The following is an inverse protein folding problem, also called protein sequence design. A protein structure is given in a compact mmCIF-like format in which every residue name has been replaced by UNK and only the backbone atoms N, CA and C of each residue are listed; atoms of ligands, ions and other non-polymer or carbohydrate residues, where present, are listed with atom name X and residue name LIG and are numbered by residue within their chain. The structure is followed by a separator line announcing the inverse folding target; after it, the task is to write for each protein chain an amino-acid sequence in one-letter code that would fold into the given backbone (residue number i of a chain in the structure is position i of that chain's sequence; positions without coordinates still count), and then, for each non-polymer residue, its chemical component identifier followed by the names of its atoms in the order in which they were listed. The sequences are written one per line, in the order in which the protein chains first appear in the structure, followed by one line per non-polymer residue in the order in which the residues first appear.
data_IF_945727841218
#
_entry.id   IF_945727841218
#
_cell.length_a   1.000
_cell.length_b   1.000
_cell.length_c   1.000
_cell.angle_alpha   90.00
_cell.angle_beta   90.00
_cell.angle_gamma   90.00
#
_symmetry.space_group_name_H-M   'P 1'
#
loop_
_entity.id
_entity.type
_entity.pdbx_description
1 polymer ?
#
# COMPACT_ATOMS: atom_id res chain seq x y z
N UNK A 1 19.64 11.44 -10.06
CA UNK A 1 17.75 10.58 -10.51
C UNK A 1 16.59 11.12 -10.45
N UNK A 2 15.75 11.71 -11.34
CA UNK A 2 14.69 12.45 -11.67
C UNK A 2 13.63 11.51 -10.46
N UNK A 3 12.99 12.00 -9.49
CA UNK A 3 12.07 11.38 -8.46
C UNK A 3 10.41 11.54 -9.13
N UNK A 4 10.07 10.17 -9.18
CA UNK A 4 8.71 10.65 -9.50
C UNK A 4 8.16 9.64 -8.59
N UNK A 5 7.17 10.25 -8.35
CA UNK A 5 5.70 9.98 -7.86
C UNK A 5 4.41 10.31 -8.61
N UNK A 6 4.01 8.60 -8.70
CA UNK A 6 2.24 8.72 -9.04
C UNK A 6 1.63 8.24 -8.24
N UNK A 7 0.45 9.22 -8.05
CA UNK A 7 -0.73 9.14 -7.65
C UNK A 7 -1.41 7.72 -8.27
N UNK A 8 -1.62 6.31 -7.57
CA UNK A 8 -2.48 5.24 -7.79
C UNK A 8 -3.56 5.04 -7.51
N UNK A 9 -4.07 5.65 -5.88
CA UNK A 9 -5.09 5.46 -5.36
C UNK A 9 -5.38 6.56 -3.98
N UNK A 10 -6.45 6.69 -3.99
CA UNK A 10 -7.05 7.15 -2.90
C UNK A 10 -8.07 6.73 -2.21
N UNK A 11 -8.12 6.57 -0.68
CA UNK A 11 -9.39 6.34 -0.38
C UNK A 11 -9.53 7.25 0.85
N UNK A 12 -10.52 7.32 1.93
CA UNK A 12 -10.94 8.09 2.71
C UNK A 12 -9.80 8.68 3.90
N UNK A 13 -9.26 7.56 3.86
CA UNK A 13 -7.49 8.07 5.09
C UNK A 13 -6.48 7.90 4.68
N UNK A 14 -6.26 6.82 3.13
CA UNK A 14 -5.13 5.94 2.65
C UNK A 14 -5.07 6.82 1.50
N UNK A 15 -3.42 6.86 1.25
CA UNK A 15 -2.98 6.99 -0.43
C UNK A 15 -1.86 5.99 -0.61
N UNK A 16 -1.95 5.51 -2.31
CA UNK A 16 -1.18 4.78 -2.41
C UNK A 16 -0.52 5.17 -3.76
N UNK A 17 1.32 5.37 -3.48
CA UNK A 17 1.68 6.51 -4.84
C UNK A 17 2.42 4.82 -5.33
N UNK A 18 2.63 5.17 -6.32
CA UNK A 18 3.66 4.37 -7.29
C UNK A 18 5.36 5.45 -7.02
N UNK A 19 6.23 5.19 -6.56
CA UNK A 19 7.16 6.00 -6.11
C UNK A 19 8.46 5.24 -7.01
N UNK A 20 9.18 6.06 -7.68
CA UNK A 20 10.50 6.02 -8.45
C UNK A 20 11.80 6.75 -7.50
N UNK A 21 12.41 5.88 -6.96
CA UNK A 21 13.51 6.82 -6.14
C UNK A 21 14.62 6.37 -5.84
N UNK A 22 15.84 6.50 -5.54
CA UNK A 22 16.83 5.95 -4.98
C UNK A 22 16.61 5.50 -3.51
N UNK A 23 16.13 6.17 -3.16
CA UNK A 23 16.36 6.38 -1.40
C UNK A 23 14.98 6.56 -0.76
N UNK A 24 13.85 6.41 -1.34
CA UNK A 24 12.72 6.70 -0.15
C UNK A 24 12.70 7.03 1.02
N UNK A 25 13.48 5.88 2.13
CA UNK A 25 12.98 6.01 3.54
C UNK A 25 14.01 6.98 4.22
N UNK A 26 15.08 7.42 3.45
CA UNK A 26 16.28 8.51 3.79
C UNK A 26 15.31 9.96 3.65
N UNK A 27 14.70 10.02 2.62
CA UNK A 27 13.54 11.32 2.80
C UNK A 27 12.60 11.45 3.59
N UNK A 28 11.98 10.55 3.92
CA UNK A 28 11.13 10.04 4.90
C UNK A 28 11.66 10.68 6.52
N UNK A 29 13.31 10.06 6.59
CA UNK A 29 13.89 10.74 7.14
C UNK A 29 14.04 11.59 8.04
N UNK A 30 14.58 12.57 6.56
CA UNK A 30 14.34 13.84 6.53
C UNK A 30 13.20 14.44 7.20
N UNK A 31 12.15 14.05 6.82
CA UNK A 31 10.84 14.58 7.52
C UNK A 31 9.79 13.78 8.25
N UNK A 32 10.76 13.34 9.27
CA UNK A 32 9.93 12.50 10.17
C UNK A 32 9.18 13.32 11.07
N UNK A 33 8.98 14.39 11.06
CA UNK A 33 8.12 15.01 12.21
C UNK A 33 6.78 14.84 11.26
N UNK A 34 6.31 14.56 9.97
CA UNK A 34 4.91 14.36 8.99
C UNK A 34 5.04 13.02 9.59
N UNK A 35 5.64 11.94 9.77
CA UNK A 35 5.33 10.28 9.75
C UNK A 35 5.29 10.28 11.24
N UNK A 36 4.55 8.82 11.58
CA UNK A 36 4.19 7.78 12.51
C UNK A 36 5.18 6.82 12.04
N UNK A 37 6.41 6.71 12.61
CA UNK A 37 7.31 5.56 12.46
C UNK A 37 7.31 4.16 13.44
N UNK A 38 5.89 4.26 14.35
CA UNK A 38 6.35 3.07 15.44
C UNK A 38 5.63 1.83 15.24
N UNK A 39 5.28 1.61 13.81
CA UNK A 39 4.52 0.31 13.47
C UNK A 39 6.02 -0.59 12.96
N UNK A 40 7.12 -0.03 12.95
CA UNK A 40 8.67 0.18 12.21
C UNK A 40 9.30 -1.07 13.21
N UNK A 41 9.85 -2.55 12.51
CA UNK A 41 11.00 -2.95 13.49
C UNK A 41 11.48 -2.13 14.45
N UNK A 42 12.07 -2.51 15.38
CA UNK A 42 12.68 -1.92 16.59
C UNK A 42 14.36 -1.84 15.79
N UNK A 43 14.57 -2.99 15.31
CA UNK A 43 16.42 -2.78 14.61
C UNK A 43 16.29 -1.95 12.96
N UNK A 44 15.07 -1.25 12.70
CA UNK A 44 15.10 -0.43 11.45
C UNK A 44 15.34 0.89 11.82
N UNK A 45 16.29 1.56 11.36
CA UNK A 45 16.97 2.93 11.40
C UNK A 45 15.60 4.31 11.46
N UNK A 46 14.57 4.04 10.70
CA UNK A 46 13.49 4.67 11.10
C UNK A 46 12.64 4.21 12.36
N UNK A 47 12.79 3.04 12.91
CA UNK A 47 11.91 3.24 14.06
C UNK A 47 12.03 4.44 15.28
N UNK A 48 10.77 4.76 15.07
CA UNK A 48 10.46 5.85 16.52
C UNK A 48 9.13 6.13 16.96
N UNK A 49 9.12 5.63 18.14
CA UNK A 49 8.30 5.82 19.10
C UNK A 49 7.34 7.17 19.04
N UNK A 50 8.23 8.34 19.19
CA UNK A 50 8.06 9.63 19.63
C UNK A 50 6.88 9.76 18.75
N UNK A 51 6.27 9.60 17.91
CA UNK A 51 4.91 10.09 17.16
C UNK A 51 3.66 8.93 16.83
N UNK A 52 3.78 8.36 17.72
CA UNK A 52 2.95 6.91 18.19
C UNK A 52 1.33 7.66 18.45
N UNK A 53 0.71 6.78 17.18
CA UNK A 53 -0.63 7.45 17.27
C UNK A 53 -1.11 8.94 17.40
N UNK A 54 -0.28 10.15 16.49
CA UNK A 54 -0.44 11.23 17.02
C UNK A 54 -1.37 11.58 15.66
N UNK A 55 -2.60 12.11 15.94
CA UNK A 55 -3.39 12.75 15.07
C UNK A 55 -2.81 13.81 14.31
N UNK A 56 -3.19 13.24 12.77
CA UNK A 56 -2.40 14.35 11.21
C UNK A 56 -1.22 13.52 11.08
N UNK A 57 -0.51 12.72 11.71
CA UNK A 57 0.82 12.05 10.88
C UNK A 57 0.53 11.35 10.00
N UNK A 58 1.06 11.23 8.79
CA UNK A 58 1.52 9.97 7.95
C UNK A 58 1.78 8.86 8.56
N UNK A 59 1.29 7.59 8.21
CA UNK A 59 1.92 6.25 8.26
C UNK A 59 1.99 5.21 7.31
N UNK A 60 3.26 4.51 7.08
CA UNK A 60 3.32 3.89 6.18
C UNK A 60 2.86 2.72 6.59
N UNK A 61 2.03 1.86 6.20
CA UNK A 61 0.90 1.29 6.35
C UNK A 61 1.65 -0.62 6.13
N UNK A 62 2.86 -0.95 5.46
CA UNK A 62 3.45 -1.56 5.16
C UNK A 62 4.49 -1.85 6.08
N UNK A 63 5.04 -1.22 6.78
CA UNK A 63 6.00 -1.12 7.78
C UNK A 63 7.08 -1.35 7.20
N UNK A 64 7.81 -0.45 6.00
CA UNK A 64 8.62 -0.81 5.12
C UNK A 64 9.05 -1.96 4.97
N UNK A 65 8.24 -3.03 4.36
CA UNK A 65 7.80 -3.67 3.46
C UNK A 65 7.53 -3.36 1.58
N UNK A 66 8.42 -2.67 0.96
CA UNK A 66 8.03 -2.52 -0.08
C UNK A 66 6.66 -3.52 -0.75
N UNK A 67 6.07 -2.84 -1.91
CA UNK A 67 4.53 -2.94 -2.26
C UNK A 67 5.51 -3.73 -3.65
N UNK A 68 4.81 -5.35 -3.58
CA UNK A 68 5.59 -5.78 -4.67
C UNK A 68 4.28 -6.33 -6.39
N UNK A 69 3.09 -5.80 -6.04
CA UNK A 69 2.14 -5.67 -6.75
C UNK A 69 1.03 -4.54 -6.26
N UNK A 70 0.31 -4.61 -7.22
CA UNK A 70 -0.93 -3.54 -7.13
C UNK A 70 -2.14 -3.68 -7.83
N UNK A 71 -3.43 -4.13 -7.87
CA UNK A 71 -4.46 -3.90 -8.65
C UNK A 71 -5.48 -3.74 -7.95
N UNK A 72 -5.67 -2.48 -8.96
CA UNK A 72 -7.08 -1.61 -8.51
C UNK A 72 -8.42 -1.76 -9.35
N UNK A 73 -9.44 -2.41 -9.26
CA UNK A 73 -10.28 -2.40 -10.07
C UNK A 73 -11.45 -1.66 -10.27
N UNK A 74 -12.00 -0.94 -8.84
CA UNK A 74 -12.81 0.09 -8.56
C UNK A 74 -12.62 0.47 -7.22
N UNK A 75 -13.26 2.28 -6.81
CA UNK A 75 -13.31 2.63 -5.77
C UNK A 75 -13.58 1.19 -4.50
N UNK A 76 -12.75 1.33 -3.34
CA UNK A 76 -12.91 0.29 -2.22
C UNK A 76 -13.02 -1.32 -2.80
N UNK A 77 -11.87 -1.49 -4.06
CA UNK A 77 -12.26 -2.79 -4.34
C UNK A 77 -10.35 -2.93 -5.10
N UNK A 78 -9.19 -3.54 -4.31
CA UNK A 78 -8.45 -3.60 -4.72
C UNK A 78 -7.47 -4.57 -3.93
N UNK A 79 -6.65 -5.55 -4.20
CA UNK A 79 -5.38 -6.04 -4.10
C UNK A 79 -4.11 -5.70 -3.92
N UNK A 80 -3.65 -5.38 -2.59
CA UNK A 80 -2.19 -5.88 -2.73
C UNK A 80 -1.35 -6.79 -1.88
N UNK A 81 -0.26 -6.42 -3.02
CA UNK A 81 0.91 -7.98 -2.40
C UNK A 81 1.98 -7.16 -1.71
N UNK A 82 2.65 -7.53 -0.77
CA UNK A 82 4.05 -7.18 0.01
C UNK A 82 4.54 -8.46 0.64
N UNK A 83 6.11 -8.61 0.60
CA UNK A 83 6.45 -9.70 1.08
C UNK A 83 5.44 -11.12 1.60
N UNK A 84 5.21 -11.19 2.12
CA UNK A 84 4.34 -12.49 2.73
C UNK A 84 2.85 -12.15 2.37
N UNK A 85 2.33 -11.12 2.74
CA UNK A 85 0.87 -10.12 2.95
C UNK A 85 0.17 -9.87 1.62
N UNK A 86 -0.93 -10.29 1.98
CA UNK A 86 -1.49 -10.32 0.74
C UNK A 86 -3.34 -9.19 1.37
N UNK A 87 -2.39 -8.16 1.56
CA UNK A 87 -4.31 -7.32 1.40
C UNK A 87 -5.06 -7.14 0.72
N UNK A 88 -6.63 -7.60 0.77
CA UNK A 88 -7.51 -7.20 -0.09
C UNK A 88 -8.83 -6.76 0.28
N UNK A 89 -9.26 -5.72 -0.39
CA UNK A 89 -10.35 -4.73 -0.21
C UNK A 89 -11.52 -5.54 -1.53
N UNK A 90 -12.98 -5.58 -0.85
CA UNK A 90 -14.02 -5.47 -1.86
C UNK A 90 -15.37 -5.11 -1.50
N UNK A 91 -15.57 -4.05 -1.83
CA UNK A 91 -16.84 -3.21 -0.90
C UNK A 91 -17.81 -4.25 -1.33
N UNK A 92 -18.57 -4.26 -0.37
CA UNK A 92 -20.14 -4.92 -0.99
C UNK A 92 -20.16 -6.40 -0.86
N UNK A 93 -18.97 -7.06 -0.92
CA UNK A 93 -18.68 -8.69 -0.67
C UNK A 93 -18.38 -8.74 1.45
N UNK A 94 -18.85 -10.22 1.64
CA UNK A 94 -18.93 -10.61 2.99
C UNK A 94 -17.32 -10.59 3.06
N UNK A 95 -16.73 -9.63 4.52
CA UNK A 95 -15.06 -10.22 4.95
C UNK A 95 -14.82 -11.37 4.88
N UNK A 96 -15.56 -12.56 5.01
CA UNK A 96 -15.08 -13.80 4.82
C UNK A 96 -14.39 -13.99 3.66
N UNK A 97 -15.60 -14.04 2.90
CA UNK A 97 -15.19 -14.26 1.43
C UNK A 97 -13.95 -14.04 1.12
N UNK A 98 -13.80 -12.38 1.47
CA UNK A 98 -12.83 -12.11 0.82
C UNK A 98 -11.64 -12.55 1.45
N UNK A 99 -11.49 -13.22 2.58
CA UNK A 99 -10.78 -13.43 3.44
C UNK A 99 -10.08 -14.34 2.96
N UNK A 100 -10.71 -15.97 2.68
CA UNK A 100 -10.68 -16.81 2.61
C UNK A 100 -10.61 -17.69 1.08
N UNK A 101 -11.76 -17.01 0.23
CA UNK A 101 -11.66 -17.06 -0.97
C UNK A 101 -11.54 -16.22 -2.11
N UNK A 102 -11.06 -14.99 -1.90
CA UNK A 102 -10.77 -14.27 -2.90
C UNK A 102 -8.47 -14.31 -2.47
N UNK A 103 -8.68 -14.37 -3.93
CA UNK A 103 -7.16 -14.74 -3.91
C UNK A 103 -6.93 -13.18 -5.01
N UNK A 104 -5.09 -13.09 -4.61
CA UNK A 104 -4.75 -11.79 -5.78
C UNK A 104 -4.83 -12.00 -7.13
N UNK A 105 -4.46 -13.37 -7.57
CA UNK A 105 -4.46 -14.09 -8.63
C UNK A 105 -5.96 -13.78 -9.61
N UNK A 106 -7.06 -13.79 -8.46
CA UNK A 106 -8.21 -13.15 -8.85
C UNK A 106 -8.24 -12.12 -9.41
N UNK A 107 -8.06 -11.21 -8.79
CA UNK A 107 -7.77 -9.51 -9.25
C UNK A 107 -7.37 -9.21 -10.47
N UNK A 108 -6.02 -9.76 -10.48
CA UNK A 108 -5.02 -10.12 -11.77
C UNK A 108 -5.99 -10.75 -13.31
N UNK A 109 -6.00 -11.99 -12.84
CA UNK A 109 -6.71 -12.08 -14.03
C UNK A 109 -8.28 -11.09 -14.34
N UNK A 110 -8.92 -10.82 -13.45
CA UNK A 110 -10.10 -9.83 -14.21
C UNK A 110 -9.83 -8.62 -14.77
N UNK A 111 -8.70 -8.29 -14.08
CA UNK A 111 -8.02 -6.74 -15.16
C UNK A 111 -7.11 -7.44 -16.39
N UNK A 112 -6.57 -8.37 -16.40
CA UNK A 112 -5.75 -9.41 -17.48
C UNK A 112 -6.66 -9.13 -18.46
N UNK A 113 -8.28 -10.31 -18.08
CA UNK A 113 -9.00 -10.48 -19.15
C UNK A 113 -9.87 -8.86 -19.69
N UNK A 114 -10.09 -8.22 -18.99
CA UNK A 114 -10.75 -6.77 -19.40
C UNK A 114 -9.86 -6.20 -20.76
N UNK A 115 -8.35 -6.29 -20.34
CA UNK A 115 -7.75 -5.69 -21.81
C UNK A 115 -7.50 -6.64 -22.71
N UNK A 116 -8.26 -8.36 -22.39
CA UNK A 116 -7.97 -9.35 -23.23
C UNK A 116 -8.70 -9.22 -24.25
N UNK A 117 -10.26 -8.58 -24.24
CA UNK A 117 -11.35 -8.46 -24.93
C UNK A 117 -11.02 -8.10 -26.53
N UNK A 118 -9.87 -8.82 -27.14
CA UNK A 118 -10.11 -8.29 -28.80
C UNK A 118 -11.51 -8.45 -29.25
N UNK A 119 -11.34 -6.92 -29.95
CA UNK A 119 -12.91 -7.14 -30.63
C UNK A 119 -12.90 -7.66 -31.84
#
# INVERSE_FOLDING_TARGET
MEKMLKLMMTDTDSLLYHVVAEDLYSDMQKDKQLFDFSNYAQNHFLFDDVNAKKPGLFKDETAGIPIEEFVGLRSKMYSIKYGVVQQKRAKGILKSVVRNELKHSQYVNYVTCMFTIFI
#
